data_IF_739526703511
#
_entry.id   IF_739526703511
#
_cell.length_a   1.000
_cell.length_b   1.000
_cell.length_c   1.000
_cell.angle_alpha   90.00
_cell.angle_beta   90.00
_cell.angle_gamma   90.00
#
_symmetry.space_group_name_H-M   'P 1'
#
loop_
_entity.id
_entity.type
_entity.pdbx_description
1 polymer ?
#
# COMPACT_ATOMS: atom_id res chain seq x y z
N UNK A 1 24.71 0.94 -25.73
CA UNK A 1 24.37 0.76 -24.05
C UNK A 1 24.25 -0.78 -23.84
N UNK A 2 25.43 -1.56 -23.05
CA UNK A 2 25.50 -3.20 -23.12
C UNK A 2 23.86 -3.83 -22.49
N UNK A 3 23.91 -4.53 -23.26
CA UNK A 3 22.29 -5.56 -22.54
C UNK A 3 22.56 -6.47 -21.21
N UNK A 4 21.77 -6.57 -20.26
CA UNK A 4 22.30 -7.87 -19.23
C UNK A 4 22.81 -8.96 -20.25
N UNK A 5 23.38 -9.34 -19.50
CA UNK A 5 24.03 -10.74 -19.83
C UNK A 5 22.99 -11.72 -20.07
N UNK A 6 22.62 -12.28 -21.12
CA UNK A 6 21.40 -13.33 -21.71
C UNK A 6 21.17 -13.79 -20.52
N UNK A 7 21.85 -14.49 -19.47
CA UNK A 7 21.61 -15.34 -18.16
C UNK A 7 20.38 -14.68 -16.94
N UNK A 8 20.73 -13.52 -16.97
CA UNK A 8 20.28 -12.48 -16.02
C UNK A 8 18.40 -11.78 -16.46
N UNK A 9 17.57 -12.06 -15.73
CA UNK A 9 16.20 -11.68 -15.84
C UNK A 9 15.65 -10.71 -14.91
N UNK A 10 15.14 -9.55 -15.59
CA UNK A 10 14.46 -8.36 -15.11
C UNK A 10 12.76 -9.49 -14.58
N UNK A 11 12.79 -9.01 -13.61
CA UNK A 11 11.22 -9.60 -12.98
C UNK A 11 10.73 -7.89 -12.12
N UNK A 12 9.70 -7.27 -12.94
CA UNK A 12 8.68 -6.06 -12.47
C UNK A 12 8.39 -6.14 -11.17
N UNK A 13 8.16 -6.29 -10.39
CA UNK A 13 7.23 -6.09 -8.93
C UNK A 13 6.82 -4.89 -8.80
N UNK A 14 5.57 -5.02 -7.81
CA UNK A 14 4.75 -4.03 -7.35
C UNK A 14 5.33 -4.30 -5.86
N UNK A 15 5.78 -2.92 -5.11
CA UNK A 15 5.85 -2.90 -4.20
C UNK A 15 5.28 -3.68 -2.95
N UNK A 16 3.73 -4.05 -3.10
CA UNK A 16 2.79 -4.77 -2.41
C UNK A 16 2.97 -6.53 -2.26
N UNK A 17 4.16 -6.51 -3.38
CA UNK A 17 4.78 -8.26 -4.23
C UNK A 17 6.04 -7.99 -3.20
N UNK A 18 6.39 -7.47 -2.04
CA UNK A 18 8.16 -7.53 -2.06
C UNK A 18 7.79 -7.50 -0.53
N UNK A 19 7.97 -8.98 0.06
CA UNK A 19 8.04 -9.39 1.54
C UNK A 19 9.54 -8.46 2.38
N UNK A 20 9.59 -7.80 2.59
CA UNK A 20 10.69 -6.53 3.24
C UNK A 20 11.41 -7.42 4.74
N UNK A 21 10.18 -8.69 4.92
CA UNK A 21 10.27 -9.64 6.27
C UNK A 21 11.11 -11.00 5.96
N UNK A 22 11.14 -11.21 4.49
CA UNK A 22 11.65 -12.38 3.83
C UNK A 22 12.93 -11.95 4.50
N UNK A 23 13.31 -13.63 4.51
CA UNK A 23 15.13 -14.50 5.01
C UNK A 23 16.00 -13.30 3.95
N UNK A 24 16.82 -12.50 4.21
CA UNK A 24 18.00 -12.16 3.43
C UNK A 24 18.60 -12.76 2.78
N UNK A 25 19.03 -12.88 1.66
CA UNK A 25 19.79 -13.43 0.90
C UNK A 25 21.13 -13.42 0.85
N UNK A 26 22.09 -13.40 0.89
CA UNK A 26 23.08 -13.27 0.58
C UNK A 26 23.43 -13.53 -0.70
N UNK A 27 23.91 -12.36 -1.56
CA UNK A 27 23.84 -12.26 -3.22
C UNK A 27 25.42 -12.63 -3.45
N UNK A 28 26.01 -13.93 -3.68
CA UNK A 28 26.98 -14.35 -4.69
C UNK A 28 26.79 -13.30 -6.14
N UNK A 29 27.25 -12.33 -6.35
CA UNK A 29 26.80 -11.86 -7.40
C UNK A 29 28.53 -11.92 -8.66
N UNK A 30 27.86 -13.21 -9.46
CA UNK A 30 28.68 -13.68 -10.29
C UNK A 30 29.78 -12.78 -11.08
N UNK A 31 31.09 -12.92 -11.20
CA UNK A 31 31.86 -12.27 -11.87
C UNK A 31 31.64 -12.04 -13.25
N UNK A 32 30.80 -13.04 -13.71
CA UNK A 32 30.55 -12.60 -15.32
C UNK A 32 29.61 -11.25 -15.53
N UNK A 33 28.46 -10.51 -14.43
CA UNK A 33 27.57 -9.87 -14.46
C UNK A 33 28.64 -8.64 -14.35
N UNK A 34 29.92 -8.27 -13.69
CA UNK A 34 30.39 -7.78 -13.27
C UNK A 34 31.70 -7.43 -14.23
N UNK A 35 31.78 -8.52 -14.88
CA UNK A 35 32.81 -8.12 -16.23
C UNK A 35 31.79 -7.43 -17.47
N UNK A 36 30.43 -7.90 -17.98
CA UNK A 36 29.32 -7.04 -18.99
C UNK A 36 28.86 -5.74 -18.44
N UNK A 37 29.23 -5.73 -17.31
CA UNK A 37 28.82 -4.04 -16.11
C UNK A 37 29.65 -3.05 -16.98
N UNK A 38 31.21 -3.74 -16.80
CA UNK A 38 32.08 -3.03 -16.30
C UNK A 38 32.61 -2.59 -18.08
N UNK A 39 32.40 -3.23 -19.08
CA UNK A 39 32.58 -2.94 -20.37
C UNK A 39 31.81 -1.47 -21.04
N UNK A 40 31.33 -0.93 -19.72
CA UNK A 40 30.11 -0.09 -20.40
C UNK A 40 30.65 1.70 -20.07
N UNK A 41 32.31 1.61 -19.57
CA UNK A 41 32.85 3.26 -19.46
C UNK A 41 31.94 4.35 -18.65
N UNK A 42 31.35 4.26 -18.67
CA UNK A 42 30.28 5.85 -18.25
C UNK A 42 29.69 5.26 -17.07
N UNK A 43 29.52 6.56 -16.44
CA UNK A 43 28.64 6.28 -15.10
C UNK A 43 27.40 6.92 -15.22
N UNK A 44 26.35 5.86 -15.78
CA UNK A 44 25.22 5.81 -16.19
C UNK A 44 23.99 7.21 -14.93
N UNK A 45 24.19 7.20 -13.60
CA UNK A 45 23.73 7.76 -12.53
C UNK A 45 24.77 9.28 -12.53
N UNK A 46 25.35 9.46 -13.28
CA UNK A 46 25.95 10.78 -13.47
C UNK A 46 25.08 11.54 -14.15
N UNK A 47 24.19 11.58 -14.67
CA UNK A 47 23.08 11.94 -15.53
C UNK A 47 21.92 12.82 -14.60
N UNK A 48 21.81 11.93 -13.31
CA UNK A 48 20.52 11.60 -12.58
C UNK A 48 20.90 12.47 -10.89
N UNK A 49 20.72 13.89 -11.20
CA UNK A 49 21.03 14.74 -9.95
C UNK A 49 19.78 14.36 -8.48
N UNK A 50 19.92 13.23 -8.54
CA UNK A 50 19.03 12.87 -7.36
C UNK A 50 20.14 13.18 -6.04
N UNK A 51 19.12 14.18 -5.38
CA UNK A 51 19.10 14.63 -4.06
C UNK A 51 18.84 13.69 -2.78
N UNK A 52 19.58 12.52 -2.38
CA UNK A 52 18.93 12.29 -1.10
C UNK A 52 18.84 13.29 0.08
N UNK A 53 17.51 13.65 0.18
CA UNK A 53 17.59 14.04 1.48
C UNK A 53 17.71 13.55 2.57
N UNK A 54 18.54 13.26 3.07
CA UNK A 54 19.34 12.71 4.69
C UNK A 54 19.39 14.02 5.15
N UNK A 55 18.72 14.73 5.54
CA UNK A 55 19.05 16.49 6.29
C UNK A 55 20.38 15.86 7.20
N UNK A 56 21.46 16.35 7.11
CA UNK A 56 22.64 16.27 7.79
C UNK A 56 24.22 15.56 7.18
N UNK A 57 23.79 14.97 6.32
CA UNK A 57 24.74 13.88 6.09
C UNK A 57 24.93 13.77 4.06
N UNK A 58 25.97 14.26 3.56
CA UNK A 58 26.58 13.82 2.52
C UNK A 58 26.42 12.83 1.42
N UNK A 59 26.60 12.21 2.32
CA UNK A 59 25.85 10.18 2.22
C UNK A 59 25.39 9.90 1.08
N UNK A 60 25.83 10.23 -0.24
CA UNK A 60 25.09 9.23 -1.03
C UNK A 60 24.95 7.47 -0.91
N UNK A 61 25.81 6.98 0.22
CA UNK A 61 25.48 5.76 0.28
C UNK A 61 25.35 5.26 1.71
N UNK A 62 24.50 4.62 2.36
CA UNK A 62 24.59 4.34 3.98
C UNK A 62 23.59 3.12 4.05
N UNK A 63 23.11 2.22 5.48
CA UNK A 63 22.42 2.17 5.81
C UNK A 63 21.68 2.29 6.91
N UNK A 64 20.54 1.89 7.24
CA UNK A 64 19.66 2.60 7.72
C UNK A 64 18.57 1.53 8.89
N UNK A 65 18.33 1.46 9.60
CA UNK A 65 17.46 0.57 10.65
C UNK A 65 15.86 1.09 10.03
N UNK A 66 15.04 0.29 9.69
CA UNK A 66 13.81 0.91 9.56
C UNK A 66 13.33 0.26 10.74
N UNK A 67 11.66 0.95 10.96
CA UNK A 67 11.00 1.47 12.97
C UNK A 67 10.82 0.09 12.96
N UNK A 68 9.99 -0.96 12.15
CA UNK A 68 9.90 -2.21 12.26
C UNK A 68 11.27 -3.59 12.63
N UNK A 69 12.46 -2.51 12.47
CA UNK A 69 13.62 -3.69 11.87
C UNK A 69 14.11 -3.59 10.64
N UNK A 70 15.18 -4.49 10.84
CA UNK A 70 15.97 -4.89 9.60
C UNK A 70 16.58 -3.76 9.25
N UNK A 71 17.73 -4.02 8.55
CA UNK A 71 18.80 -3.19 7.61
C UNK A 71 18.19 -3.19 6.05
N UNK A 72 17.82 -1.15 5.80
CA UNK A 72 17.68 -0.70 4.31
C UNK A 72 19.15 -0.21 4.04
N UNK A 73 19.63 -0.54 3.27
CA UNK A 73 20.71 -0.18 2.24
C UNK A 73 20.06 0.34 1.43
N UNK A 74 21.07 1.96 1.29
CA UNK A 74 20.41 2.75 0.28
C UNK A 74 21.87 3.45 -0.48
N UNK A 75 22.06 3.86 -1.99
CA UNK A 75 22.78 4.06 -2.86
C UNK A 75 22.27 4.89 -3.80
N UNK A 76 22.89 6.64 -3.79
CA UNK A 76 22.27 7.46 -4.93
C UNK A 76 20.49 6.84 -4.39
N UNK A 77 19.71 6.72 -5.77
CA UNK A 77 18.91 6.68 -6.09
C UNK A 77 18.45 4.79 -5.31
N UNK A 78 18.96 4.29 -5.00
CA UNK A 78 19.01 2.99 -5.08
C UNK A 78 18.33 2.34 -3.90
N UNK A 79 17.57 1.52 -3.14
CA UNK A 79 17.18 1.17 -2.05
C UNK A 79 17.09 -0.58 -2.45
N UNK A 80 17.63 -0.94 -1.28
CA UNK A 80 17.24 -2.38 -0.99
C UNK A 80 17.37 -3.06 0.26
N UNK A 81 17.14 -4.16 0.73
CA UNK A 81 17.29 -5.12 2.07
C UNK A 81 18.84 -5.75 1.88
N UNK A 82 19.02 -5.58 0.56
CA UNK A 82 20.85 -6.31 0.16
C UNK A 82 21.48 -5.44 0.54
N UNK A 83 22.73 -5.99 0.53
CA UNK A 83 24.13 -4.61 0.70
C UNK A 83 24.37 -4.62 -0.95
N UNK A 84 23.91 -3.05 -1.06
CA UNK A 84 24.66 -2.63 -2.22
C UNK A 84 26.02 -2.49 -3.14
N UNK A 85 25.98 -2.92 -4.47
CA UNK A 85 27.48 -3.13 -4.71
C UNK A 85 27.40 -2.11 -6.16
N UNK A 86 28.66 -2.61 -6.71
CA UNK A 86 29.12 -1.75 -8.25
C UNK A 86 27.68 -2.31 -9.46
N UNK A 87 27.53 -3.72 -9.39
CA UNK A 87 26.01 -4.21 -9.84
C UNK A 87 25.25 -3.81 -9.59
N UNK A 88 24.33 -3.45 -8.61
CA UNK A 88 22.93 -2.84 -8.43
C UNK A 88 23.42 -1.35 -9.36
N UNK A 89 24.51 -0.58 -8.52
CA UNK A 89 24.69 0.56 -9.88
C UNK A 89 24.08 0.54 -11.11
N UNK A 90 25.11 -0.11 -11.71
CA UNK A 90 25.08 -0.19 -13.31
C UNK A 90 23.33 -1.14 -13.79
N UNK A 91 23.21 -2.07 -12.95
CA UNK A 91 21.64 -2.29 -13.18
C UNK A 91 20.85 -1.10 -13.08
N UNK A 92 20.68 -0.62 -12.27
CA UNK A 92 19.63 0.62 -12.17
C UNK A 92 19.55 1.68 -13.08
N UNK A 93 20.98 1.74 -13.41
CA UNK A 93 21.14 2.74 -14.64
C UNK A 93 20.71 1.95 -15.60
N UNK A 94 21.02 0.38 -15.92
CA UNK A 94 20.10 -0.39 -17.30
C UNK A 94 18.47 -0.43 -16.80
N UNK A 95 17.54 -0.16 -15.91
CA UNK A 95 16.83 -0.08 -15.73
C UNK A 95 16.54 1.26 -16.55
N UNK A 96 16.78 2.71 -15.98
CA UNK A 96 16.34 3.78 -15.84
C UNK A 96 16.32 3.95 -16.86
N UNK A 97 17.21 3.84 -18.34
CA UNK A 97 17.45 3.98 -19.24
C UNK A 97 16.46 3.67 -20.55
N UNK A 98 15.65 2.85 -19.73
CA UNK A 98 14.57 1.84 -20.44
C UNK A 98 13.08 2.30 -19.70
N UNK A 99 13.05 2.75 -18.85
CA UNK A 99 11.64 3.94 -18.17
C UNK A 99 11.38 5.06 -18.91
N UNK A 100 10.21 5.00 -19.26
CA UNK A 100 9.78 6.63 -18.97
C UNK A 100 9.66 7.19 -18.42
N UNK A 101 10.27 8.50 -18.35
CA UNK A 101 10.22 9.47 -17.36
C UNK A 101 9.16 10.59 -17.00
N UNK A 102 8.62 10.85 -16.13
CA UNK A 102 7.70 12.22 -16.23
C UNK A 102 8.62 13.49 -16.70
N UNK A 103 9.31 13.59 -16.24
CA UNK A 103 10.74 14.92 -16.33
C UNK A 103 12.33 13.57 -16.27
N UNK A 104 13.16 14.51 -17.18
CA UNK A 104 14.84 14.39 -17.06
C UNK A 104 15.25 14.74 -15.45
N UNK A 105 14.71 15.52 -14.59
CA UNK A 105 15.04 16.03 -13.46
C UNK A 105 14.31 15.27 -12.31
N UNK A 106 13.00 14.13 -12.49
CA UNK A 106 11.94 13.87 -11.54
C UNK A 106 13.09 13.12 -10.78
N UNK A 107 12.41 13.41 -9.02
CA UNK A 107 13.32 12.86 -7.98
C UNK A 107 12.61 11.04 -8.34
N UNK A 108 13.50 10.04 -8.18
CA UNK A 108 13.15 8.85 -8.69
C UNK A 108 14.17 7.73 -7.69
N UNK A 109 13.43 7.03 -7.12
CA UNK A 109 13.85 6.05 -6.14
C UNK A 109 13.88 4.13 -7.36
N UNK A 110 14.82 3.68 -6.95
CA UNK A 110 15.08 2.57 -7.69
C UNK A 110 15.19 1.83 -6.43
N UNK A 111 14.23 0.41 -6.52
CA UNK A 111 14.15 -0.80 -5.64
C UNK A 111 14.64 -1.96 -6.16
N UNK A 112 15.77 -2.23 -5.61
CA UNK A 112 16.54 -3.88 -6.37
C UNK A 112 16.41 -4.78 -5.48
N UNK A 113 16.44 -6.03 -5.53
CA UNK A 113 16.49 -7.30 -5.13
C UNK A 113 16.92 -8.75 -6.13
N UNK A 114 18.41 -8.77 -5.73
CA UNK A 114 19.19 -10.09 -6.65
C UNK A 114 19.00 -10.79 -6.11
N UNK A 115 18.26 -12.04 -6.96
CA UNK A 115 18.21 -13.28 -6.21
C UNK A 115 18.48 -14.63 -7.25
N UNK A 116 19.81 -14.91 -6.97
CA UNK A 116 20.63 -15.54 -8.67
C UNK A 116 20.72 -14.69 -9.29
N UNK A 117 20.29 -15.55 -10.81
CA UNK A 117 19.96 -14.67 -11.95
C UNK A 117 18.48 -14.02 -12.08
N UNK A 118 17.71 -13.74 -11.26
CA UNK A 118 17.05 -12.81 -11.55
C UNK A 118 16.80 -11.65 -10.40
N UNK A 119 16.50 -10.89 -10.93
CA UNK A 119 16.30 -9.32 -10.48
C UNK A 119 15.25 -8.64 -10.45
N UNK A 120 14.63 -8.42 -9.03
CA UNK A 120 13.19 -8.05 -8.72
C UNK A 120 13.74 -6.53 -8.47
N UNK A 121 13.09 -5.60 -9.13
CA UNK A 121 12.54 -4.37 -9.52
C UNK A 121 11.30 -3.47 -9.60
N UNK A 122 11.17 -2.43 -9.45
CA UNK A 122 10.69 -1.15 -9.62
C UNK A 122 11.00 -0.15 -9.53
N UNK A 123 10.25 1.00 -9.84
CA UNK A 123 11.38 2.46 -10.20
C UNK A 123 9.62 3.25 -9.77
N UNK A 124 10.35 4.48 -8.48
CA UNK A 124 9.59 5.19 -8.22
C UNK A 124 9.55 6.74 -8.58
N UNK A 125 8.72 7.10 -9.19
CA UNK A 125 8.91 8.37 -9.91
C UNK A 125 7.90 9.21 -8.27
N UNK A 126 8.74 9.85 -7.80
CA UNK A 126 8.39 10.98 -6.23
C UNK A 126 6.90 12.17 -6.65
N UNK A 127 7.46 12.71 -7.86
CA UNK A 127 6.80 14.50 -8.32
C UNK A 127 5.45 13.64 -8.56
N UNK A 128 5.51 12.74 -9.40
CA UNK A 128 4.02 12.41 -9.40
C UNK A 128 3.27 10.93 -8.60
N UNK A 129 4.42 10.54 -7.50
CA UNK A 129 4.05 9.73 -6.64
C UNK A 129 3.40 8.20 -7.35
N UNK A 130 3.77 7.77 -8.27
CA UNK A 130 3.63 7.00 -9.12
C UNK A 130 4.78 6.02 -9.56
N UNK A 131 5.03 4.47 -9.24
CA UNK A 131 5.69 3.20 -9.39
C UNK A 131 5.55 3.10 -11.20
N UNK A 132 6.81 3.30 -11.70
CA UNK A 132 7.13 2.71 -13.02
C UNK A 132 7.61 1.53 -13.12
N UNK A 133 7.83 0.87 -14.35
CA UNK A 133 8.61 -0.21 -15.02
C UNK A 133 9.23 0.23 -16.22
N UNK A 134 10.22 -0.81 -16.88
CA UNK A 134 10.59 -0.76 -17.77
C UNK A 134 9.60 -1.17 -19.05
N UNK A 135 9.37 -0.17 -20.00
CA UNK A 135 8.69 -0.23 -21.34
C UNK A 135 8.41 -1.37 -21.36
N UNK A 136 7.09 -2.39 -21.79
CA UNK A 136 6.33 -3.11 -21.65
C UNK A 136 6.56 -4.27 -20.65
N UNK A 137 7.30 -4.20 -19.98
CA UNK A 137 7.64 -4.75 -18.21
C UNK A 137 6.07 -4.86 -17.34
N UNK A 138 4.83 -4.08 -17.25
CA UNK A 138 4.14 -3.55 -16.11
C UNK A 138 4.03 -5.29 -15.64
N UNK A 139 4.04 -5.10 -14.95
CA UNK A 139 3.05 -6.49 -14.16
C UNK A 139 1.39 -6.88 -14.16
N UNK A 140 0.96 -7.87 -14.48
CA UNK A 140 -0.26 -8.23 -14.96
C UNK A 140 -0.89 -7.40 -13.50
N UNK A 141 -0.97 -7.73 -12.46
CA UNK A 141 -1.80 -6.98 -11.82
C UNK A 141 -1.62 -5.36 -11.49
N UNK A 142 -1.16 -5.01 -12.32
CA UNK A 142 -0.90 -3.36 -12.88
C UNK A 142 -1.42 -2.99 -13.81
N UNK A 143 -2.27 -3.80 -14.99
CA UNK A 143 -2.69 -3.66 -16.33
C UNK A 143 -4.09 -2.48 -15.69
N UNK A 144 -4.18 -1.42 -16.48
CA UNK A 144 -5.37 -0.61 -16.09
C UNK A 144 -5.86 -0.45 -14.98
N UNK A 145 -4.43 -0.01 -14.00
CA UNK A 145 -4.23 0.33 -12.60
C UNK A 145 -5.13 2.26 -12.99
N UNK A 146 -6.14 2.24 -11.97
CA UNK A 146 -5.92 3.76 -11.80
C UNK A 146 -5.54 4.26 -10.89
N UNK A 147 -5.05 5.29 -10.94
CA UNK A 147 -4.43 6.42 -10.39
C UNK A 147 -4.02 6.31 -9.05
N UNK A 148 -5.14 5.97 -8.31
CA UNK A 148 -5.25 5.47 -6.73
C UNK A 148 -4.63 4.29 -6.29
N UNK A 149 -4.08 3.41 -7.41
CA UNK A 149 -3.70 2.52 -7.53
C UNK A 149 -1.89 2.33 -7.46
N UNK A 150 -1.92 3.40 -7.99
CA UNK A 150 -0.16 3.89 -8.05
C UNK A 150 0.48 4.85 -6.98
N UNK A 151 -0.54 5.42 -6.28
CA UNK A 151 -0.17 6.31 -5.13
C UNK A 151 -0.27 5.01 -3.97
N UNK A 152 -1.12 4.31 -3.73
CA UNK A 152 -1.49 3.12 -2.76
C UNK A 152 0.45 2.53 -2.78
N UNK A 153 0.76 2.09 -4.01
CA UNK A 153 1.99 1.72 -3.63
C UNK A 153 3.23 2.20 -3.84
N UNK A 154 3.13 3.38 -3.82
CA UNK A 154 4.12 4.63 -3.86
C UNK A 154 4.15 4.92 -2.56
N UNK A 155 3.12 4.70 -1.44
CA UNK A 155 2.88 5.02 -0.17
C UNK A 155 3.33 3.61 0.87
N UNK A 156 3.13 2.12 0.24
CA UNK A 156 3.77 1.32 0.41
C UNK A 156 5.33 1.02 0.13
N UNK A 157 5.74 1.79 -0.73
CA UNK A 157 7.22 1.84 -1.34
C UNK A 157 8.11 2.87 0.43
N UNK A 158 7.29 3.84 0.71
CA UNK A 158 7.57 5.35 1.70
C UNK A 158 7.43 4.47 2.79
N UNK A 159 6.27 3.69 3.18
CA UNK A 159 6.47 2.23 4.45
C UNK A 159 7.44 1.63 4.65
N UNK A 160 7.68 1.23 3.28
CA UNK A 160 8.95 -0.14 3.02
C UNK A 160 10.30 0.29 3.37
N UNK A 161 10.64 1.51 3.07
CA UNK A 161 11.75 2.31 2.62
C UNK A 161 11.59 4.07 3.30
N UNK A 162 11.14 4.49 4.21
CA UNK A 162 11.20 5.52 4.89
C UNK A 162 12.15 6.63 5.17
N UNK A 163 13.19 6.46 4.63
CA UNK A 163 14.80 7.34 5.17
C UNK A 163 15.52 7.09 3.75
N UNK A 164 15.66 6.77 2.78
CA UNK A 164 16.49 7.23 1.50
C UNK A 164 15.44 8.80 1.10
N UNK A 165 14.56 8.68 1.02
CA UNK A 165 13.32 10.19 1.06
C UNK A 165 12.59 10.34 2.21
N UNK A 166 12.57 11.15 2.81
CA UNK A 166 11.56 11.70 3.56
C UNK A 166 10.13 12.26 2.95
N UNK A 167 9.12 11.97 3.84
CA UNK A 167 7.62 12.26 3.52
C UNK A 167 7.79 14.26 3.62
N UNK A 168 7.48 14.75 2.57
CA UNK A 168 7.03 16.44 2.54
C UNK A 168 6.25 16.91 3.93
N UNK A 169 6.71 18.30 4.10
CA UNK A 169 5.40 19.13 4.77
C UNK A 169 4.18 18.85 3.50
N UNK A 170 4.21 18.76 2.44
CA UNK A 170 3.10 19.11 1.80
C UNK A 170 2.14 17.26 1.67
N UNK A 171 2.96 16.61 2.06
CA UNK A 171 2.34 15.12 1.54
C UNK A 171 1.75 14.98 3.59
N UNK A 172 2.20 15.75 4.61
CA UNK A 172 1.77 15.83 6.18
C UNK A 172 0.91 16.43 6.09
N UNK A 173 0.49 17.58 5.43
CA UNK A 173 -0.43 18.82 5.33
C UNK A 173 -1.71 18.42 4.37
N UNK A 174 -1.31 17.68 3.25
CA UNK A 174 -2.76 16.95 2.55
C UNK A 174 -3.34 15.76 3.53
N UNK A 175 -2.13 14.96 4.27
CA UNK A 175 -2.71 13.78 4.93
C UNK A 175 -3.68 14.41 5.76
N UNK A 176 -3.48 15.32 6.34
CA UNK A 176 -4.38 15.70 7.60
C UNK A 176 -6.02 16.25 7.18
N UNK A 177 -5.82 16.99 5.77
CA UNK A 177 -6.79 17.65 5.21
C UNK A 177 -8.16 16.21 4.73
N UNK A 178 -7.00 15.75 3.82
CA UNK A 178 -7.87 14.03 3.67
C UNK A 178 -8.46 13.60 5.08
N UNK A 179 -8.06 12.99 5.91
CA UNK A 179 -8.58 13.14 7.59
C UNK A 179 -9.26 13.92 8.18
N UNK A 180 -9.28 15.05 8.05
CA UNK A 180 -10.45 15.83 8.22
C UNK A 180 -12.26 15.51 6.87
N UNK A 181 -11.55 15.57 5.74
CA UNK A 181 -12.61 15.71 4.93
C UNK A 181 -13.28 14.35 5.42
N UNK A 182 -12.85 12.51 5.43
CA UNK A 182 -13.29 11.57 5.85
C UNK A 182 -14.02 11.61 7.12
N UNK A 183 -13.23 12.42 8.25
CA UNK A 183 -14.40 12.63 9.28
C UNK A 183 -15.85 13.57 8.82
N UNK A 184 -15.80 14.14 8.37
CA UNK A 184 -16.76 14.92 7.87
C UNK A 184 -17.54 13.74 7.05
N UNK A 185 -17.19 13.08 6.05
CA UNK A 185 -18.17 12.26 5.45
C UNK A 185 -18.59 10.86 6.58
N UNK A 186 -17.80 10.86 7.49
CA UNK A 186 -18.17 9.99 8.76
C UNK A 186 -19.70 10.54 9.61
N UNK A 187 -19.42 11.83 9.64
CA UNK A 187 -20.28 12.27 10.30
C UNK A 187 -21.44 12.45 9.87
N UNK A 188 -21.59 12.71 8.38
CA UNK A 188 -22.55 13.37 7.76
C UNK A 188 -23.22 12.42 6.83
N UNK A 189 -22.63 10.63 6.63
CA UNK A 189 -23.03 9.92 5.74
C UNK A 189 -23.04 8.46 6.59
N UNK A 190 -24.27 7.60 6.81
CA UNK A 190 -24.28 6.39 7.54
C UNK A 190 -23.38 5.67 5.79
N UNK A 191 -23.92 5.74 5.07
CA UNK A 191 -23.07 5.08 3.67
C UNK A 191 -21.25 5.68 3.57
N UNK A 192 -21.22 6.03 4.94
CA UNK A 192 -19.51 6.56 4.37
C UNK A 192 -18.64 5.63 3.95
N UNK A 193 -17.62 5.96 2.87
CA UNK A 193 -16.58 5.17 2.69
C UNK A 193 -15.08 5.04 3.32
N UNK A 194 -15.32 5.74 4.48
CA UNK A 194 -13.98 6.30 5.02
C UNK A 194 -13.70 5.25 6.38
N UNK A 195 -12.37 4.60 5.56
CA UNK A 195 -11.81 3.11 6.42
C UNK A 195 -11.39 3.40 8.05
N UNK A 196 -11.52 4.67 8.63
CA UNK A 196 -11.84 4.40 10.37
C UNK A 196 -12.94 5.53 10.42
N UNK A 197 -13.51 5.08 11.81
CA UNK A 197 -14.04 5.97 12.79
C UNK A 197 -13.72 7.60 13.23
N UNK A 198 -15.11 8.40 13.51
CA UNK A 198 -14.08 9.58 13.62
C UNK A 198 -13.37 10.01 14.82
N UNK A 199 -13.69 9.16 15.83
CA UNK A 199 -12.81 9.02 17.12
C UNK A 199 -11.16 8.36 16.99
N UNK A 200 -10.90 7.67 15.67
CA UNK A 200 -9.44 7.14 14.85
C UNK A 200 -8.99 8.08 14.67
N UNK A 201 -9.79 8.91 13.54
CA UNK A 201 -9.54 10.01 12.81
C UNK A 201 -8.92 11.39 13.86
N UNK A 202 -9.85 11.41 14.89
CA UNK A 202 -9.60 12.24 15.66
C UNK A 202 -7.78 12.43 16.23
N UNK A 203 -7.99 11.44 16.52
CA UNK A 203 -6.52 10.68 17.65
C UNK A 203 -5.57 10.53 17.02
N UNK A 204 -5.51 10.29 15.28
CA UNK A 204 -4.51 10.35 14.50
C UNK A 204 -4.20 11.65 13.86
N UNK A 205 -5.05 12.49 14.12
CA UNK A 205 -4.70 14.47 13.98
C UNK A 205 -4.12 14.73 14.77
N UNK A 206 -4.54 14.20 16.46
CA UNK A 206 -3.73 14.62 17.28
C UNK A 206 -2.14 14.27 17.13
N UNK A 207 -1.96 12.72 16.98
CA UNK A 207 -0.34 12.24 16.72
C UNK A 207 0.06 13.00 16.01
N UNK A 208 -0.78 13.19 15.04
CA UNK A 208 0.35 14.45 14.22
C UNK A 208 0.72 15.51 13.88
N UNK A 209 0.07 16.13 14.91
CA UNK A 209 0.54 17.61 15.45
C UNK A 209 2.28 17.49 16.23
N UNK A 210 2.49 16.38 16.45
CA UNK A 210 4.16 16.14 17.00
C UNK A 210 5.24 16.24 16.12
N UNK A 211 4.71 16.21 14.64
CA UNK A 211 5.46 15.78 13.65
C UNK A 211 5.93 17.07 13.27
N UNK A 212 7.14 17.12 12.64
CA UNK A 212 7.97 18.17 12.27
C UNK A 212 7.79 17.97 10.83
N UNK A 213 8.35 19.51 10.10
CA UNK A 213 7.40 19.85 8.71
C UNK A 213 8.89 19.17 8.25
N UNK A 214 10.23 18.42 8.53
CA UNK A 214 11.17 18.59 7.99
C UNK A 214 11.54 17.06 7.57
N UNK A 215 10.20 16.10 8.41
CA UNK A 215 10.27 14.58 8.28
C UNK A 215 11.58 13.91 8.87
N UNK A 216 11.55 12.51 9.07
CA UNK A 216 12.14 11.84 9.95
C UNK A 216 11.98 10.14 9.49
N UNK A 217 12.79 9.35 9.87
CA UNK A 217 12.39 7.44 9.00
C UNK A 217 10.73 7.37 10.12
N UNK A 218 10.92 7.96 11.00
CA UNK A 218 9.54 7.05 12.30
C UNK A 218 8.10 8.13 11.62
N UNK A 219 8.74 9.45 11.04
CA UNK A 219 7.07 10.22 10.86
C UNK A 219 7.09 9.62 9.45
N UNK A 220 8.26 9.38 8.52
CA UNK A 220 8.10 8.75 7.04
C UNK A 220 7.04 7.59 7.23
N UNK A 221 7.66 6.94 7.81
CA UNK A 221 6.63 5.90 8.51
C UNK A 221 5.45 5.79 8.72
N UNK A 222 5.32 6.69 9.52
CA UNK A 222 3.68 6.64 10.70
C UNK A 222 2.55 7.47 9.28
N UNK A 223 3.42 8.28 8.43
CA UNK A 223 2.76 9.04 7.28
C UNK A 223 2.61 8.09 6.53
N UNK A 224 2.54 7.52 6.13
CA UNK A 224 3.04 6.26 4.52
C UNK A 224 1.65 5.38 5.40
N UNK A 225 2.06 4.97 6.65
CA UNK A 225 0.66 3.66 6.83
C UNK A 225 -0.39 4.56 6.65
N UNK A 226 -0.65 5.48 7.70
CA UNK A 226 -1.62 5.88 7.33
C UNK A 226 -2.61 6.52 6.20
N UNK A 227 -1.43 7.02 5.20
CA UNK A 227 -1.69 6.95 3.25
C UNK A 227 -2.26 5.68 2.81
N UNK A 228 -1.66 4.68 3.52
CA UNK A 228 -2.07 3.24 3.04
C UNK A 228 -3.03 2.90 3.19
N UNK A 229 -3.81 3.19 4.44
CA UNK A 229 -5.03 3.10 4.55
C UNK A 229 -6.10 3.59 4.04
N UNK A 230 -5.97 4.80 3.76
CA UNK A 230 -6.72 5.53 2.84
C UNK A 230 -6.71 5.25 1.67
N UNK A 231 -5.63 4.79 1.17
CA UNK A 231 -5.17 4.61 -0.53
C UNK A 231 -5.77 3.18 -0.52
N UNK A 232 -5.67 2.34 0.22
CA UNK A 232 -6.52 0.86 0.13
C UNK A 232 -8.12 1.20 -0.07
N UNK A 233 -8.72 2.12 0.97
CA UNK A 233 -9.99 1.99 0.75
C UNK A 233 -10.39 2.87 -1.00
N UNK A 234 -9.71 3.92 -0.96
CA UNK A 234 -10.06 4.77 -2.17
C UNK A 234 -9.58 3.40 -3.61
N UNK A 235 -9.28 2.27 -3.64
CA UNK A 235 -8.31 1.57 -4.52
C UNK A 235 -9.67 0.66 -4.12
N UNK A 236 -10.36 0.20 -3.62
CA UNK A 236 -11.27 -0.44 -3.58
C UNK A 236 -12.39 0.40 -4.04
N UNK A 237 -13.05 1.10 -3.57
CA UNK A 237 -14.10 1.76 -3.68
C UNK A 237 -13.63 2.43 -5.41
N UNK A 238 -12.72 2.00 -6.25
CA UNK A 238 -12.63 2.64 -7.52
C UNK A 238 -12.90 4.12 -7.53
N UNK A 239 -12.04 4.92 -6.23
CA UNK A 239 -12.05 6.29 -6.24
C UNK A 239 -11.37 7.22 -7.75
N UNK A 240 -12.12 8.12 -8.07
CA UNK A 240 -11.49 8.65 -9.31
C UNK A 240 -11.69 8.51 -10.31
N UNK A 241 -12.34 7.60 -10.48
CA UNK A 241 -13.05 6.88 -12.09
C UNK A 241 -15.00 6.79 -11.81
N UNK A 242 -15.30 6.47 -13.10
CA UNK A 242 -16.62 6.85 -13.61
C UNK A 242 -17.46 5.59 -12.94
N UNK A 243 -17.12 4.70 -12.34
CA UNK A 243 -17.39 3.94 -11.77
C UNK A 243 -17.07 3.88 -9.86
N UNK A 244 -16.76 4.85 -9.37
CA UNK A 244 -16.42 5.15 -7.94
C UNK A 244 -17.87 4.94 -6.83
N UNK A 245 -17.36 4.10 -6.09
CA UNK A 245 -18.36 4.04 -5.07
C UNK A 245 -18.47 4.66 -4.01
N UNK A 246 -19.84 5.40 -3.97
CA UNK A 246 -19.45 7.07 -3.04
C UNK A 246 -19.97 6.72 -1.75
N UNK A 247 -21.12 5.30 -1.57
CA UNK A 247 -22.28 5.04 -0.61
C UNK A 247 -21.49 3.39 -0.37
N UNK A 248 -20.99 3.20 0.76
CA UNK A 248 -20.68 1.55 1.17
C UNK A 248 -22.05 0.59 0.92
N UNK A 249 -23.04 1.52 0.89
CA UNK A 249 -23.88 0.61 0.96
C UNK A 249 -24.89 0.08 -0.82
N UNK A 250 -24.09 0.79 -1.29
CA UNK A 250 -24.20 0.21 -2.92
C UNK A 250 -23.52 -1.02 -3.26
N UNK A 251 -23.86 -2.04 -3.85
CA UNK A 251 -23.24 -3.35 -4.14
C UNK A 251 -22.13 -2.94 -5.28
N UNK A 252 -21.32 -3.43 -5.15
CA UNK A 252 -20.75 -3.41 -6.76
C UNK A 252 -20.72 -4.54 -7.42
N UNK A 253 -21.38 -5.99 -6.43
CA UNK A 253 -21.73 -7.35 -6.45
C UNK A 253 -22.80 -7.67 -6.52
N UNK A 254 -23.41 -8.51 -7.15
CA UNK A 254 -24.27 -9.04 -6.84
C UNK A 254 -24.90 -10.18 -5.28
N UNK A 255 -25.13 -9.34 -4.31
CA UNK A 255 -24.62 -9.89 -3.15
C UNK A 255 -25.82 -8.79 -1.94
N UNK A 256 -26.78 -9.57 -0.86
CA UNK A 256 -26.47 -10.72 -0.46
C UNK A 256 -27.24 -11.68 -1.52
N UNK A 257 -26.90 -12.88 -1.14
CA UNK A 257 -27.58 -14.32 -1.37
C UNK A 257 -29.53 -14.05 -1.20
N UNK A 258 -29.76 -14.00 -2.26
CA UNK A 258 -31.39 -14.55 -1.56
C UNK A 258 -31.78 -15.56 -1.11
N UNK A 259 -32.35 -15.84 -0.11
CA UNK A 259 -33.14 -16.86 0.24
C UNK A 259 -34.32 -17.82 -0.67
N UNK A 260 -33.61 -19.03 -1.15
CA UNK A 260 -34.11 -19.97 -2.42
C UNK A 260 -34.75 -20.87 -1.71
N UNK A 261 -36.13 -21.57 -2.65
CA UNK A 261 -36.62 -23.04 -2.03
C UNK A 261 -36.79 -23.00 -0.61
N UNK A 262 -36.78 -24.25 0.07
CA UNK A 262 -36.94 -24.33 1.64
C UNK A 262 -36.57 -23.33 2.49
N UNK A 263 -35.68 -22.89 2.48
CA UNK A 263 -35.15 -22.07 3.36
C UNK A 263 -35.79 -20.49 3.18
N UNK A 264 -36.14 -20.52 2.16
CA UNK A 264 -37.48 -19.01 2.02
C UNK A 264 -38.74 -19.02 2.73
N UNK A 265 -39.10 -20.12 2.92
CA UNK A 265 -40.51 -20.75 3.59
C UNK A 265 -39.88 -21.06 5.16
N UNK A 266 -39.03 -21.24 5.36
CA UNK A 266 -38.47 -21.05 7.42
C UNK A 266 -37.87 -19.49 7.89
N UNK A 267 -37.60 -19.08 6.74
CA UNK A 267 -37.42 -17.83 6.81
C UNK A 267 -39.13 -17.02 6.68
N UNK A 268 -40.15 -16.92 5.99
CA UNK A 268 -41.18 -16.46 6.68
C UNK A 268 -41.84 -16.98 7.81
N UNK A 269 -42.08 -18.31 7.86
CA UNK A 269 -42.18 -19.27 9.37
C UNK A 269 -41.78 -18.02 10.66
N UNK A 270 -40.14 -17.96 10.35
CA UNK A 270 -39.33 -16.99 11.30
C UNK A 270 -39.69 -15.31 11.30
N UNK A 271 -41.03 -14.95 10.92
CA UNK A 271 -41.25 -13.65 10.23
C UNK A 271 -40.48 -12.69 9.39
N UNK A 272 -39.94 -13.41 8.20
CA UNK A 272 -38.69 -12.50 7.80
C UNK A 272 -37.07 -12.67 8.30
N UNK A 273 -37.24 -12.26 10.01
CA UNK A 273 -35.76 -12.41 10.85
C UNK A 273 -34.75 -12.87 10.38
N UNK A 274 -34.52 -13.73 9.34
CA UNK A 274 -33.17 -14.65 8.88
C UNK A 274 -33.07 -12.96 7.59
N UNK A 275 -33.86 -12.45 7.04
CA UNK A 275 -33.83 -11.85 5.78
C UNK A 275 -33.35 -10.66 6.30
N UNK A 276 -33.67 -10.00 7.67
CA UNK A 276 -33.22 -8.71 8.38
C UNK A 276 -31.58 -9.25 8.96
N UNK A 277 -31.66 -10.53 9.30
CA UNK A 277 -30.15 -10.55 9.66
C UNK A 277 -29.30 -10.70 8.77
N UNK A 278 -29.67 -11.60 7.41
CA UNK A 278 -29.03 -11.62 6.50
C UNK A 278 -28.51 -9.84 5.85
N UNK A 279 -29.66 -9.17 5.77
CA UNK A 279 -29.51 -7.82 5.43
C UNK A 279 -28.71 -7.00 6.19
N UNK A 280 -28.47 -7.36 7.99
CA UNK A 280 -27.57 -6.51 8.51
C UNK A 280 -26.07 -7.36 8.56
N UNK A 281 -25.70 -8.69 8.33
CA UNK A 281 -24.47 -8.93 7.94
C UNK A 281 -24.06 -8.57 6.55
N UNK A 282 -25.00 -8.19 5.67
CA UNK A 282 -24.36 -8.15 4.31
C UNK A 282 -24.26 -6.65 4.62
N UNK A 283 -24.44 -5.75 4.88
CA UNK A 283 -23.77 -4.04 5.15
C UNK A 283 -22.95 -4.02 5.88
N UNK A 284 -23.24 -4.86 6.87
CA UNK A 284 -21.74 -5.32 7.83
C UNK A 284 -20.44 -5.84 6.72
N UNK A 285 -20.59 -6.51 5.82
CA UNK A 285 -19.34 -7.33 4.68
C UNK A 285 -19.93 -6.78 3.47
N UNK A 286 -20.10 -5.57 3.19
CA UNK A 286 -20.29 -5.29 2.12
C UNK A 286 -19.60 -5.36 0.79
N UNK A 287 -19.89 -6.34 -0.22
CA UNK A 287 -18.97 -6.91 -1.73
C UNK A 287 -17.38 -7.25 -0.47
N UNK A 288 -17.63 -8.21 0.19
CA UNK A 288 -16.65 -8.84 1.21
C UNK A 288 -15.47 -8.09 1.66
N UNK A 289 -15.88 -6.55 1.53
CA UNK A 289 -15.18 -5.73 2.81
C UNK A 289 -15.62 -5.98 4.15
N UNK A 290 -15.03 -5.98 5.23
CA UNK A 290 -15.57 -6.26 6.51
C UNK A 290 -14.70 -4.70 6.91
N UNK A 291 -15.92 -3.65 6.63
CA UNK A 291 -15.51 -2.82 7.92
C UNK A 291 -15.11 -2.80 9.19
N UNK A 292 -14.13 -2.66 10.04
CA UNK A 292 -13.64 -3.20 11.18
C UNK A 292 -15.12 -2.42 12.14
N UNK A 293 -14.70 -1.40 12.50
CA UNK A 293 -16.34 -0.64 13.30
C UNK A 293 -17.99 -1.05 12.73
N UNK A 294 -17.94 -1.43 11.63
CA UNK A 294 -19.37 -2.21 11.48
C UNK A 294 -19.61 -3.92 11.58
N UNK A 295 -17.99 -4.14 11.21
CA UNK A 295 -18.51 -5.73 11.75
C UNK A 295 -18.61 -5.75 13.30
N UNK A 296 -17.42 -4.75 14.01
CA UNK A 296 -17.98 -4.73 15.13
C UNK A 296 -19.03 -4.42 15.68
N UNK A 297 -19.78 -3.35 15.43
CA UNK A 297 -21.10 -3.04 16.09
C UNK A 297 -21.83 -3.93 15.90
N UNK A 298 -21.88 -4.75 14.49
CA UNK A 298 -22.84 -5.94 13.89
C UNK A 298 -22.63 -7.21 15.27
N UNK A 299 -21.22 -7.54 15.31
CA UNK A 299 -21.00 -9.08 16.09
C UNK A 299 -21.63 -8.40 17.61
N UNK A 300 -21.21 -7.17 18.08
CA UNK A 300 -21.89 -6.58 19.39
C UNK A 300 -23.29 -6.84 19.80
N UNK A 301 -23.93 -6.48 18.58
CA UNK A 301 -25.46 -6.39 18.20
C UNK A 301 -25.73 -8.24 18.86
N UNK A 302 -25.42 -9.15 18.07
CA UNK A 302 -25.58 -10.29 17.56
C UNK A 302 -25.38 -11.40 18.96
N UNK A 303 -24.56 -10.58 19.56
CA UNK A 303 -23.98 -11.18 20.95
C UNK A 303 -24.92 -11.02 21.69
N UNK A 304 -25.25 -9.54 21.82
CA UNK A 304 -26.47 -9.19 22.93
C UNK A 304 -27.80 -9.77 22.55
N UNK A 305 -28.38 -9.87 21.57
CA UNK A 305 -29.56 -10.82 21.27
C UNK A 305 -30.03 -12.23 21.45
N UNK A 306 -28.72 -13.02 20.71
CA UNK A 306 -28.21 -13.96 21.34
C UNK A 306 -28.30 -14.73 22.99
N UNK A 307 -27.89 -13.53 23.59
CA UNK A 307 -27.94 -13.28 25.31
C UNK A 307 -29.14 -13.75 25.59
N UNK A 308 -30.09 -12.38 24.96
CA UNK A 308 -31.42 -12.42 25.44
C UNK A 308 -32.39 -13.65 25.34
N UNK A 309 -32.29 -14.26 23.86
CA UNK A 309 -32.99 -15.50 23.29
C UNK A 309 -32.37 -16.14 24.21
N UNK A 310 -30.77 -16.76 24.77
CA UNK A 310 -30.78 -18.06 25.91
C UNK A 310 -31.53 -17.69 27.40
N UNK A 311 -31.53 -16.39 27.28
CA UNK A 311 -31.96 -16.04 29.18
C UNK A 311 -33.37 -16.48 29.10
N UNK A 312 -34.38 -15.82 27.93
CA UNK A 312 -35.83 -15.89 27.48
C UNK A 312 -35.93 -17.78 27.76
N UNK A 313 -35.24 -18.35 26.34
CA UNK A 313 -35.52 -19.80 27.02
C UNK A 313 -34.91 -20.50 28.14
N UNK A 314 -34.20 -19.95 28.79
CA UNK A 314 -33.42 -20.94 29.91
C UNK A 314 -34.93 -20.18 30.96
N UNK A 315 -35.38 -19.28 30.86
CA UNK A 315 -36.88 -18.81 31.98
C UNK A 315 -37.92 -19.59 31.74
N UNK A 316 -38.05 -20.11 30.40
CA UNK A 316 -39.23 -21.15 30.08
C UNK A 316 -39.21 -22.63 30.28
N UNK A 317 -37.74 -23.11 30.08
CA UNK A 317 -37.43 -24.24 30.54
C UNK A 317 -37.43 -24.52 32.34
N UNK A 318 -37.46 -23.25 33.19
CA UNK A 318 -37.39 -23.41 34.66
C UNK A 318 -38.66 -23.19 35.16
N UNK A 319 -39.81 -23.26 34.08
CA UNK A 319 -40.93 -23.16 34.69
C UNK A 319 -41.90 -24.54 34.18
#
# INVERSE_FOLDING_TARGET
MPSLPASYTLNPKAPTEFDRFGPVHCVKIDNELVSALAASGENPLARSTISTSIRGSTRSVGTIIHPEGGPISYRSCIVSTQNLTDAHVAIAGHILDRCERSSDNAEITVFLYILGRQIDYYVVDHDSKAIIWVSGQVPESFKGAIRAKHEHEYWIHMENFPGPRFSTSEDLCLLKEVLASNAIDALTSEGSTSPMSVQQIQTHLKSLELFSSSGDVQQTYAVARLWNLILQSRVINKYGTPEARMDRFISITDNPPDFAGTYASVAKLMFKRPHAHLGRCSRAWADRIAYTEEWRKFKTTNEREWKQIMALVSSALTN
#
